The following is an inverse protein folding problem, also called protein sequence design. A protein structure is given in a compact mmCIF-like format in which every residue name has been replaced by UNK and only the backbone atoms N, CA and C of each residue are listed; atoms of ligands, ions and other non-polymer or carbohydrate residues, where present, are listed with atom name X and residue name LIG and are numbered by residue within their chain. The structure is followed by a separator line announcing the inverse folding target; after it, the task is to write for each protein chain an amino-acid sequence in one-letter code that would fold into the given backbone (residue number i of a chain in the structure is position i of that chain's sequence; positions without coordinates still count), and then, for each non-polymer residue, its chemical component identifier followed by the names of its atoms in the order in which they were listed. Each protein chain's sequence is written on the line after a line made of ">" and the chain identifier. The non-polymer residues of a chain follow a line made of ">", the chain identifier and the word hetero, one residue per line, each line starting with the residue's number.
data_IF_119121674085
#
_entry.id   IF_119121674085
#
_cell.length_a   1.000
_cell.length_b   1.000
_cell.length_c   1.000
_cell.angle_alpha   90.00
_cell.angle_beta   90.00
_cell.angle_gamma   90.00
#
_symmetry.space_group_name_H-M   'P 1'
#
loop_
_entity.id
_entity.type
_entity.pdbx_description
1 polymer ?
#
# COMPACT_ATOMS: atom_id res chain seq x y z
N UNK A 1 10.57 -12.29 -5.67
CA UNK A 1 10.68 -10.72 -5.44
C UNK A 1 9.52 -10.34 -4.29
N UNK A 2 9.89 -9.86 -3.02
CA UNK A 2 9.03 -9.34 -2.14
C UNK A 2 7.76 -8.47 -2.19
N UNK A 3 6.92 -8.84 -1.79
CA UNK A 3 5.88 -7.55 -1.80
C UNK A 3 6.00 -6.02 -2.18
N UNK A 4 7.33 -6.07 -0.82
CA UNK A 4 7.99 -4.49 -0.88
C UNK A 4 8.92 -4.28 -2.02
N UNK A 5 9.88 -4.97 -2.47
CA UNK A 5 9.83 -4.65 -3.92
C UNK A 5 9.40 -4.79 -5.24
N UNK A 6 8.17 -5.46 -5.28
CA UNK A 6 6.73 -5.48 -6.24
C UNK A 6 6.67 -3.65 -6.33
N UNK A 7 6.20 -3.63 -4.75
CA UNK A 7 5.40 -2.39 -4.47
C UNK A 7 6.38 -1.14 -4.35
N UNK A 8 7.57 -1.23 -4.56
CA UNK A 8 8.50 -0.09 -5.54
C UNK A 8 9.05 -0.20 -6.34
N UNK A 9 8.76 -1.01 -7.33
CA UNK A 9 8.73 -1.11 -9.28
C UNK A 9 7.52 -0.29 -9.69
N UNK A 10 6.19 -0.97 -8.66
CA UNK A 10 5.05 -0.32 -9.33
C UNK A 10 4.84 1.42 -9.09
N UNK A 11 5.66 2.07 -7.98
CA UNK A 11 5.48 3.13 -7.59
C UNK A 11 6.12 3.96 -8.36
N UNK A 12 7.78 3.22 -8.96
CA UNK A 12 8.40 4.01 -9.99
C UNK A 12 7.59 4.41 -11.31
N UNK A 13 6.68 3.31 -11.34
CA UNK A 13 6.36 3.28 -12.84
C UNK A 13 5.14 4.05 -12.83
N UNK A 14 3.81 3.93 -11.43
CA UNK A 14 3.33 4.68 -11.12
C UNK A 14 3.67 6.70 -11.43
N UNK A 15 4.59 7.08 -10.79
CA UNK A 15 5.35 7.92 -11.11
C UNK A 15 5.61 8.58 -12.79
N UNK A 16 6.18 7.78 -13.21
CA UNK A 16 6.23 7.81 -14.94
C UNK A 16 4.89 8.02 -15.39
N UNK A 17 3.94 7.21 -15.01
CA UNK A 17 2.76 7.32 -15.70
C UNK A 17 2.08 8.34 -15.50
N UNK A 18 2.26 8.69 -14.05
CA UNK A 18 1.47 10.09 -13.69
C UNK A 18 1.48 11.75 -14.76
N UNK A 19 2.81 11.56 -14.23
CA UNK A 19 3.32 12.83 -15.00
C UNK A 19 3.54 12.88 -16.37
N UNK A 20 3.12 11.55 -17.25
CA UNK A 20 2.93 11.76 -19.02
C UNK A 20 2.11 12.44 -19.43
N UNK A 21 1.72 13.36 -20.29
CA UNK A 21 1.13 13.89 -20.90
C UNK A 21 0.81 12.90 -22.37
N UNK A 22 -0.86 12.80 -22.35
CA UNK A 22 -1.02 12.70 -24.18
C UNK A 22 -2.57 13.43 -24.46
N UNK A 23 -2.18 13.66 -25.52
CA UNK A 23 -3.00 14.62 -26.08
C UNK A 23 -3.98 14.16 -27.75
N UNK A 24 -3.18 13.24 -28.59
CA UNK A 24 -3.97 12.30 -29.53
C UNK A 24 -4.41 10.92 -29.23
N UNK A 25 -5.68 10.31 -29.21
CA UNK A 25 -6.53 9.58 -28.97
C UNK A 25 -5.40 8.49 -28.73
N UNK A 26 -4.68 8.14 -29.65
CA UNK A 26 -3.92 6.93 -29.74
C UNK A 26 -2.33 6.93 -28.56
N UNK A 27 -2.34 7.99 -27.96
CA UNK A 27 -1.55 8.43 -26.92
C UNK A 27 -2.40 7.95 -25.51
N UNK A 28 -3.42 8.94 -25.68
CA UNK A 28 -4.22 8.68 -24.40
C UNK A 28 -5.05 7.15 -24.37
N UNK A 29 -5.26 6.29 -25.53
CA UNK A 29 -5.33 5.21 -25.49
C UNK A 29 -4.61 3.89 -24.68
N UNK A 30 -3.51 4.40 -25.27
CA UNK A 30 -2.01 3.55 -24.68
C UNK A 30 -1.72 4.02 -23.46
N UNK A 31 -2.01 5.02 -22.72
CA UNK A 31 -2.23 5.66 -21.40
C UNK A 31 -2.90 5.13 -20.65
N UNK A 32 -3.67 5.30 -20.81
CA UNK A 32 -5.37 4.89 -20.29
C UNK A 32 -5.09 3.03 -19.72
N UNK A 33 -4.61 2.30 -20.76
CA UNK A 33 -4.29 0.66 -20.46
C UNK A 33 -3.29 0.83 -19.65
N UNK A 34 -2.05 1.21 -19.58
CA UNK A 34 -0.91 0.94 -18.55
C UNK A 34 -1.27 1.80 -17.08
N UNK A 35 -2.26 2.42 -17.21
CA UNK A 35 -2.66 2.90 -15.39
C UNK A 35 -3.76 1.91 -15.27
N UNK A 36 -4.85 1.42 -15.94
CA UNK A 36 -5.98 0.59 -15.77
C UNK A 36 -4.77 -1.07 -15.18
N UNK A 37 -3.68 -1.37 -15.93
CA UNK A 37 -2.87 -2.60 -16.22
C UNK A 37 -2.08 -2.54 -14.82
N UNK A 38 -1.81 -1.14 -13.94
CA UNK A 38 -1.06 -0.97 -12.93
C UNK A 38 -1.73 -1.32 -11.98
N UNK A 39 -2.95 -0.66 -12.02
CA UNK A 39 -3.73 -0.02 -10.73
C UNK A 39 -4.40 -2.04 -10.43
N UNK A 40 -4.59 -3.14 -11.52
CA UNK A 40 -4.94 -4.40 -11.09
C UNK A 40 -3.85 -4.93 -10.98
N UNK A 41 -2.35 -4.41 -10.74
CA UNK A 41 -1.35 -4.97 -9.97
C UNK A 41 -1.15 -4.94 -8.74
N UNK A 42 -1.16 -3.43 -8.66
CA UNK A 42 -1.01 -2.71 -7.70
C UNK A 42 -2.03 -3.44 -6.69
N UNK A 43 -3.57 -3.51 -6.69
CA UNK A 43 -4.45 -4.64 -5.81
C UNK A 43 -3.96 -5.54 -5.78
N UNK A 44 -3.29 -6.77 -5.98
CA UNK A 44 -2.73 -7.80 -5.50
C UNK A 44 -1.33 -7.95 -5.12
N UNK A 45 -0.50 -6.54 -5.00
CA UNK A 45 0.26 -5.99 -4.26
C UNK A 45 -0.50 -5.84 -2.87
N UNK A 46 -1.33 -4.69 -3.07
CA UNK A 46 -1.49 -4.17 -1.58
C UNK A 46 -2.27 -5.49 -0.54
N UNK A 47 -3.02 -6.34 -1.59
CA UNK A 47 -3.68 -7.34 -0.68
C UNK A 47 -2.30 -8.09 0.30
N UNK A 48 -1.34 -8.15 -0.50
CA UNK A 48 0.08 -9.10 0.12
C UNK A 48 0.46 -8.62 1.13
N UNK A 49 1.07 -7.13 1.09
CA UNK A 49 1.21 -5.86 1.53
C UNK A 49 0.18 -6.15 3.03
N UNK A 50 -0.88 -6.11 2.85
CA UNK A 50 -2.10 -5.84 4.27
C UNK A 50 -2.13 -7.37 4.84
N UNK A 51 -1.87 -8.13 4.00
CA UNK A 51 -1.77 -9.33 5.05
C UNK A 51 -0.41 -9.69 5.81
N UNK A 52 0.33 -9.35 4.99
CA UNK A 52 1.98 -9.19 5.99
C UNK A 52 2.01 -8.71 6.86
N UNK A 53 1.08 -6.67 6.81
CA UNK A 53 1.04 -6.14 8.29
C UNK A 53 0.07 -6.82 9.05
N UNK A 54 -0.70 -7.27 8.79
CA UNK A 54 -1.94 -7.82 9.44
C UNK A 54 -1.16 -9.13 10.65
N UNK A 55 -0.70 -10.47 10.22
CA UNK A 55 0.24 -11.01 10.59
C UNK A 55 1.45 -10.51 11.64
N UNK A 56 1.85 -9.46 11.03
CA UNK A 56 3.26 -8.90 11.99
C UNK A 56 2.16 -8.16 13.05
N UNK A 57 1.08 -7.63 13.15
CA UNK A 57 0.62 -7.36 14.20
C UNK A 57 0.30 -8.62 15.29
N UNK A 58 -0.48 -9.19 14.86
CA UNK A 58 -1.18 -10.57 15.61
C UNK A 58 0.19 -11.39 15.95
N UNK A 59 1.82 -11.04 15.24
CA UNK A 59 2.77 -11.51 16.41
C UNK A 59 3.44 -10.57 17.41
N UNK A 60 3.03 -9.78 16.90
CA UNK A 60 3.62 -8.58 18.19
C UNK A 60 2.81 -8.49 19.18
N UNK A 61 1.76 -8.72 18.87
CA UNK A 61 0.43 -8.93 20.55
C UNK A 61 0.41 -9.95 20.82
N UNK A 62 1.07 -11.03 20.03
CA UNK A 62 1.21 -12.64 21.09
C UNK A 62 2.46 -12.52 21.56
N UNK A 63 3.42 -12.28 21.15
CA UNK A 63 4.90 -12.21 21.48
C UNK A 63 4.34 -11.63 23.29
N UNK A 64 3.72 -9.98 22.95
CA UNK A 64 3.43 -9.42 24.10
C UNK A 64 2.35 -9.94 25.20
N UNK A 65 1.86 -10.80 24.55
CA UNK A 65 0.94 -11.78 25.42
C UNK A 65 1.81 -12.74 26.08
N UNK A 66 2.42 -13.78 25.46
CA UNK A 66 3.50 -14.92 26.02
C UNK A 66 4.47 -14.14 27.45
N UNK A 67 4.74 -13.10 26.65
CA UNK A 67 6.08 -11.77 27.91
C UNK A 67 5.20 -11.81 29.12
N UNK A 68 3.56 -11.46 28.95
CA UNK A 68 3.61 -10.90 30.20
C UNK A 68 3.07 -11.94 30.95
N UNK A 69 2.78 -13.02 30.71
CA UNK A 69 2.28 -14.38 31.05
C UNK A 69 3.75 -14.95 31.56
N UNK A 70 4.34 -15.47 30.95
CA UNK A 70 6.00 -15.19 31.85
C UNK A 70 6.81 -14.62 32.84
N UNK A 71 6.22 -13.02 32.95
CA UNK A 71 6.79 -12.26 33.88
C UNK A 71 5.62 -12.72 35.24
N UNK A 72 4.72 -12.88 34.82
CA UNK A 72 3.02 -13.25 35.89
C UNK A 72 4.06 -14.73 36.33
N UNK A 73 4.20 -15.41 35.82
CA UNK A 73 4.88 -17.00 36.20
C UNK A 73 5.99 -17.05 37.38
N UNK A 74 7.16 -15.57 36.91
CA UNK A 74 8.05 -15.31 37.87
C UNK A 74 8.04 -14.83 38.78
N UNK A 75 6.50 -14.21 39.38
CA UNK A 75 6.19 -13.60 40.23
C UNK A 75 5.79 -12.42 39.90
N UNK A 76 6.24 -11.81 39.32
CA UNK A 76 5.83 -9.95 38.76
C UNK A 76 4.33 -9.46 38.98
N UNK A 77 3.75 -8.54 39.36
CA UNK A 77 2.46 -8.21 39.43
C UNK A 77 2.19 -7.59 37.96
N UNK A 78 0.72 -7.90 37.54
CA UNK A 78 0.32 -7.93 36.07
C UNK A 78 0.71 -6.40 35.61
N UNK A 79 0.43 -5.32 36.77
CA UNK A 79 0.77 -3.97 35.66
C UNK A 79 2.38 -3.96 35.56
N UNK A 80 3.43 -4.15 36.69
CA UNK A 80 4.73 -4.38 36.49
C UNK A 80 5.34 -5.59 34.73
N UNK A 81 4.55 -6.55 34.69
CA UNK A 81 4.51 -7.48 33.52
C UNK A 81 4.24 -6.79 32.37
N UNK A 82 2.85 -6.27 32.29
CA UNK A 82 2.58 -5.22 31.28
C UNK A 82 3.53 -4.18 30.86
N UNK A 83 4.26 -3.16 31.78
CA UNK A 83 4.82 -2.59 31.17
C UNK A 83 6.24 -3.17 30.85
N UNK A 84 6.62 -4.23 30.97
CA UNK A 84 8.17 -4.68 31.40
C UNK A 84 7.64 -5.78 29.69
N UNK A 85 6.74 -6.02 29.17
CA UNK A 85 6.19 -6.99 27.92
C UNK A 85 6.08 -5.89 27.20
N UNK A 86 6.08 -4.64 27.38
CA UNK A 86 5.46 -3.40 26.27
C UNK A 86 6.94 -2.98 25.78
N UNK A 87 7.76 -2.78 26.71
CA UNK A 87 8.71 -2.12 26.82
C UNK A 87 9.76 -3.35 25.41
N UNK A 88 9.57 -4.64 25.92
CA UNK A 88 10.33 -5.42 24.99
C UNK A 88 9.86 -6.18 24.07
N UNK A 89 8.57 -5.87 23.61
CA UNK A 89 8.17 -5.88 22.09
C UNK A 89 7.95 -4.82 21.72
N UNK A 90 8.90 -3.35 22.01
CA UNK A 90 8.25 -2.37 21.52
C UNK A 90 9.16 -2.41 19.66
N UNK A 91 10.03 -3.52 19.12
CA UNK A 91 10.12 -3.47 18.02
C UNK A 91 9.31 -4.02 17.35
N UNK A 92 8.66 -5.40 17.89
CA UNK A 92 7.96 -6.30 17.12
C UNK A 92 6.77 -5.12 16.64
N UNK A 93 6.19 -4.37 17.57
CA UNK A 93 5.14 -3.07 17.87
C UNK A 93 5.63 -2.37 16.50
N UNK A 94 7.28 -1.56 16.16
CA UNK A 94 7.46 -0.60 15.32
C UNK A 94 7.49 -1.05 14.30
N UNK A 95 7.68 -2.52 13.77
CA UNK A 95 7.76 -3.28 12.60
C UNK A 95 6.40 -3.08 11.64
N UNK A 96 5.42 -3.96 13.05
CA UNK A 96 3.77 -3.61 12.53
C UNK A 96 3.17 -3.00 12.08
N UNK A 97 3.21 -1.50 12.73
CA UNK A 97 3.35 0.22 12.49
C UNK A 97 4.09 0.43 11.20
N UNK A 98 5.18 0.00 11.00
CA UNK A 98 5.96 0.47 9.68
C UNK A 98 5.48 -0.17 8.70
N UNK A 99 5.00 -1.76 8.60
CA UNK A 99 3.98 -2.24 7.60
C UNK A 99 2.78 -1.77 6.61
N UNK A 100 1.90 -1.29 8.01
CA UNK A 100 0.87 -0.65 7.99
C UNK A 100 0.93 0.80 7.35
N UNK A 101 1.99 1.12 7.66
CA UNK A 101 2.52 2.31 6.86
C UNK A 101 2.48 2.51 5.05
N UNK A 102 3.63 1.02 4.91
CA UNK A 102 3.83 1.01 3.52
C UNK A 102 2.10 0.23 3.09
N UNK A 103 1.74 -0.07 3.61
CA UNK A 103 0.03 -0.42 3.17
C UNK A 103 -0.85 0.90 2.19
N UNK A 104 -0.69 1.98 3.50
CA UNK A 104 -1.39 3.08 3.83
C UNK A 104 -0.71 3.86 2.06
N UNK A 105 0.46 4.12 2.16
CA UNK A 105 1.58 4.35 1.00
C UNK A 105 1.39 3.97 -0.14
N UNK A 106 1.11 2.41 -0.51
CA UNK A 106 0.83 1.93 -1.65
C UNK A 106 -0.62 1.89 -2.29
N UNK A 107 -1.59 2.33 -1.12
CA UNK A 107 -3.21 2.69 -1.31
C UNK A 107 -3.15 3.90 -1.72
N UNK A 108 -2.45 5.10 -1.32
CA UNK A 108 -2.16 6.54 -2.12
C UNK A 108 -1.80 6.25 -3.21
N UNK A 109 -1.03 5.82 -3.40
CA UNK A 109 -0.65 5.87 -4.54
C UNK A 109 -1.37 5.31 -5.90
N UNK A 110 -1.79 4.13 -5.56
CA UNK A 110 -3.04 3.69 -6.34
C UNK A 110 -3.84 4.84 -6.40
N UNK A 111 -4.56 5.28 -5.76
CA UNK A 111 -5.28 6.24 -5.79
C UNK A 111 -4.70 7.33 -6.54
N UNK A 112 -4.12 7.73 -6.59
CA UNK A 112 -3.35 9.13 -7.93
C UNK A 112 -3.16 8.11 -9.18
N UNK A 113 -2.66 6.96 -9.63
CA UNK A 113 -3.10 6.09 -10.61
C UNK A 113 -4.47 6.02 -10.98
N UNK A 114 -5.50 5.81 -9.98
CA UNK A 114 -7.01 5.85 -10.47
C UNK A 114 -7.68 7.08 -10.62
N UNK A 115 -7.12 7.69 -10.61
CA UNK A 115 -6.99 9.80 -10.15
C UNK A 115 -6.85 9.94 -12.12
N UNK A 116 -5.50 10.06 -12.31
CA UNK A 116 -5.11 9.99 -13.27
C UNK A 116 -5.69 8.93 -14.81
N UNK A 117 -6.17 7.59 -14.40
CA UNK A 117 -7.08 7.44 -15.38
C UNK A 117 -7.75 8.04 -15.67
N UNK A 118 -8.81 8.47 -14.68
CA UNK A 118 -10.09 9.27 -15.07
C UNK A 118 -9.96 10.70 -15.28
N UNK A 119 -8.93 11.65 -14.73
CA UNK A 119 -8.82 12.31 -15.85
C UNK A 119 -8.72 12.16 -17.62
N UNK A 120 -7.35 11.50 -17.77
CA UNK A 120 -6.88 11.30 -18.99
C UNK A 120 -8.33 10.45 -20.03
N UNK A 121 -9.53 9.84 -19.09
CA UNK A 121 -10.66 9.29 -19.86
C UNK A 121 -11.65 10.86 -19.74
N UNK A 122 -11.77 11.58 -18.97
CA UNK A 122 -12.19 12.94 -19.69
C UNK A 122 -11.45 13.99 -21.10
N UNK A 123 -10.11 13.75 -20.81
CA UNK A 123 -9.48 14.17 -22.07
C UNK A 123 -9.75 13.59 -23.33
N UNK A 124 -9.69 12.15 -23.17
CA UNK A 124 -10.22 11.37 -24.37
C UNK A 124 -11.48 11.74 -24.91
N UNK A 125 -12.51 11.57 -24.49
CA UNK A 125 -13.84 12.44 -24.66
C UNK A 125 -14.63 13.32 -25.24
N UNK A 126 -13.22 14.70 -24.94
CA UNK A 126 -13.18 15.62 -25.37
C UNK A 126 -12.59 15.71 -26.70
N UNK A 127 -11.49 14.94 -26.89
CA UNK A 127 -10.78 14.62 -28.08
C UNK A 127 -11.23 14.31 -29.30
N UNK A 128 -12.32 13.20 -29.05
CA UNK A 128 -13.07 12.20 -29.48
C UNK A 128 -14.42 12.96 -29.93
N UNK A 129 -14.81 14.28 -29.00
CA UNK A 129 -16.03 15.07 -29.91
C UNK A 129 -15.65 16.19 -30.79
N UNK A 130 -14.17 16.52 -30.60
CA UNK A 130 -13.50 17.62 -31.83
C UNK A 130 -13.50 16.92 -32.76
N UNK A 131 -12.47 15.63 -32.88
CA UNK A 131 -12.57 14.80 -34.13
C UNK A 131 -13.88 14.36 -34.52
N UNK A 132 -14.62 14.10 -34.22
CA UNK A 132 -16.00 13.81 -35.06
C UNK A 132 -17.26 14.81 -35.36
N UNK A 133 -16.93 15.97 -34.80
CA UNK A 133 -18.07 17.27 -35.00
C UNK A 133 -17.17 18.08 -36.04
N UNK A 134 -16.28 18.15 -36.48
CA UNK A 134 -15.52 19.41 -37.30
C UNK A 134 -15.51 18.59 -38.59
#
# INVERSE_FOLDING_TARGET
>A
MSAEDAFAEQRDRAEALIEQSATDPLAIARLLHHLSMLSREMNGTIANLSEAAANARVDADARRARLIDEYQERGMSLSRARDRATYEAREDRRKAEQAEVVVDYAKRTQASVNRRHFELMNVGKTVDREVRGG
#
